data_IF_382599445451
#
_entry.id   IF_382599445451
#
_cell.length_a   1.000
_cell.length_b   1.000
_cell.length_c   1.000
_cell.angle_alpha   90.00
_cell.angle_beta   90.00
_cell.angle_gamma   90.00
#
_symmetry.space_group_name_H-M   'P 1'
#
loop_
_entity.id
_entity.type
_entity.pdbx_description
1 polymer ?
#
# COMPACT_ATOMS: atom_id res chain seq x y z
N UNK A 1 -4.68 6.44 8.92
CA UNK A 1 -3.43 5.05 9.28
C UNK A 1 -2.10 5.70 8.39
N UNK A 2 -1.10 5.05 8.40
CA UNK A 2 -0.20 5.55 7.50
C UNK A 2 0.33 4.20 7.54
N UNK A 3 0.51 3.59 5.98
CA UNK A 3 1.09 2.13 5.66
C UNK A 3 2.20 2.35 5.07
N UNK A 4 3.09 1.43 5.38
CA UNK A 4 4.41 1.14 4.74
C UNK A 4 4.21 -0.62 4.14
N UNK A 5 4.04 -0.73 2.60
CA UNK A 5 4.67 -1.98 2.05
C UNK A 5 5.95 -1.88 1.25
N UNK A 6 6.61 -3.29 1.94
CA UNK A 6 7.81 -3.80 2.03
C UNK A 6 8.22 -4.82 0.65
N UNK A 7 9.01 -4.76 -0.36
CA UNK A 7 9.06 -5.38 -1.22
C UNK A 7 8.31 -4.41 -2.72
N UNK A 8 9.13 -5.26 -3.45
CA UNK A 8 9.45 -3.98 -5.09
C UNK A 8 8.03 -5.39 -6.13
N UNK A 9 8.05 -6.22 -5.87
CA UNK A 9 6.99 -7.39 -6.66
C UNK A 9 5.59 -7.00 -7.22
N UNK A 10 5.24 -7.78 -8.07
CA UNK A 10 3.53 -7.50 -8.55
C UNK A 10 3.08 -7.85 -7.05
N UNK A 11 3.07 -8.90 -6.45
CA UNK A 11 2.09 -9.12 -5.12
C UNK A 11 1.58 -7.90 -4.00
N UNK A 12 2.83 -6.46 -3.88
CA UNK A 12 3.32 -5.75 -3.27
C UNK A 12 2.50 -4.84 -3.79
N UNK A 13 2.42 -4.69 -5.03
CA UNK A 13 2.10 -3.62 -5.98
C UNK A 13 0.61 -3.64 -5.84
N UNK A 14 -0.49 -5.40 -6.30
CA UNK A 14 -1.71 -5.40 -5.79
C UNK A 14 -2.38 -4.90 -4.29
N UNK A 15 -1.10 -5.42 -3.71
CA UNK A 15 -1.32 -5.14 -2.08
C UNK A 15 -1.29 -3.74 -1.61
N UNK A 16 -0.47 -2.75 -2.70
CA UNK A 16 -0.63 -1.14 -2.62
C UNK A 16 -2.30 -0.64 -2.87
N UNK A 17 -2.36 -1.04 -4.18
CA UNK A 17 -3.12 -1.02 -5.06
C UNK A 17 -4.78 -1.29 -4.68
N UNK A 18 -4.91 -2.28 -3.69
CA UNK A 18 -5.92 -2.12 -2.89
C UNK A 18 -6.20 -1.59 -1.33
N UNK A 19 -4.95 -1.24 -0.42
CA UNK A 19 -5.25 -0.18 0.65
C UNK A 19 -5.20 1.04 0.21
N UNK A 20 -4.68 1.60 -0.59
CA UNK A 20 -5.12 3.27 -1.33
C UNK A 20 -6.52 3.23 -1.74
N UNK A 21 -7.39 2.01 -1.79
CA UNK A 21 -8.90 2.13 -1.77
C UNK A 21 -9.26 2.43 -0.31
N UNK A 22 -9.20 2.25 0.82
CA UNK A 22 -9.48 2.42 2.29
C UNK A 22 -9.71 3.40 2.75
N UNK A 23 -10.81 4.60 3.00
CA UNK A 23 -10.70 5.38 3.55
C UNK A 23 -10.25 5.77 5.01
N UNK A 24 -9.74 4.84 5.49
CA UNK A 24 -8.85 5.12 6.57
C UNK A 24 -7.55 5.10 6.37
N UNK A 25 -7.21 4.96 4.88
CA UNK A 25 -5.75 5.14 4.32
C UNK A 25 -5.46 6.50 4.27
N UNK A 26 -4.43 6.92 5.00
CA UNK A 26 -3.55 8.31 4.89
C UNK A 26 -3.08 8.86 4.18
N UNK A 27 -2.05 7.58 3.77
CA UNK A 27 -0.76 7.48 3.24
C UNK A 27 -0.31 6.21 2.80
N UNK A 28 0.34 6.16 1.78
CA UNK A 28 0.62 4.74 1.40
C UNK A 28 2.38 5.02 1.14
N UNK A 29 3.09 3.96 1.84
CA UNK A 29 4.54 4.01 1.12
C UNK A 29 5.06 2.81 0.78
N UNK A 30 5.65 2.80 -0.72
CA UNK A 30 6.54 1.25 -0.45
C UNK A 30 7.85 1.66 -0.81
N UNK A 31 8.63 0.48 -0.31
CA UNK A 31 10.30 0.21 -0.01
C UNK A 31 10.31 -0.87 -0.45
#
# INVERSE_FOLDING_TARGET
>A
MKVLVVGSGGREHALCWAIAQSPKCKKLYCA
#
